data_IF_657590208909
#
_entry.id   IF_657590208909
#
_cell.length_a   1.000
_cell.length_b   1.000
_cell.length_c   1.000
_cell.angle_alpha   90.00
_cell.angle_beta   90.00
_cell.angle_gamma   90.00
#
_symmetry.space_group_name_H-M   'P 1'
#
loop_
_entity.id
_entity.type
_entity.pdbx_description
1 polymer ?
#
# COMPACT_ATOMS: atom_id res chain seq x y z
N UNK A 1 15.16 -16.05 13.74
CA UNK A 1 13.98 -16.25 14.63
C UNK A 1 12.66 -15.21 13.80
N UNK A 2 11.63 -16.39 13.70
CA UNK A 2 10.29 -16.21 13.14
C UNK A 2 9.38 -15.22 13.97
N UNK A 3 9.45 -13.80 13.82
CA UNK A 3 8.49 -13.20 14.93
C UNK A 3 6.82 -13.52 14.47
N UNK A 4 6.43 -14.93 15.14
CA UNK A 4 5.21 -15.04 14.92
C UNK A 4 4.06 -13.84 15.51
N UNK A 5 4.51 -12.38 15.36
CA UNK A 5 3.14 -11.91 16.02
C UNK A 5 2.20 -12.01 16.35
N UNK A 6 1.31 -12.17 16.95
CA UNK A 6 -0.14 -13.00 17.08
C UNK A 6 -0.84 -11.63 17.02
N UNK A 7 -0.28 -10.86 17.87
CA UNK A 7 -1.42 -9.77 18.27
C UNK A 7 -1.24 -8.21 17.48
N UNK A 8 -0.24 -8.14 16.60
CA UNK A 8 -0.18 -6.82 16.01
C UNK A 8 -1.01 -7.35 14.57
N UNK A 9 -2.57 -6.07 14.59
CA UNK A 9 -2.85 -5.76 13.63
C UNK A 9 -2.70 -5.02 12.60
N UNK A 10 -1.86 -4.08 13.18
CA UNK A 10 -1.80 -2.56 12.50
C UNK A 10 -0.12 -2.57 12.56
N UNK A 11 0.62 -2.09 11.05
CA UNK A 11 1.85 -1.35 11.38
C UNK A 11 2.01 -0.44 10.45
N UNK A 12 2.76 1.03 11.44
CA UNK A 12 2.36 2.16 11.18
C UNK A 12 4.01 2.61 10.64
N UNK A 13 4.63 2.82 9.53
CA UNK A 13 5.68 3.48 9.47
C UNK A 13 5.80 4.65 8.22
N UNK A 14 6.54 5.76 8.77
CA UNK A 14 6.29 6.99 8.05
C UNK A 14 7.26 7.46 8.17
N UNK A 15 7.51 8.78 7.50
CA UNK A 15 8.36 9.92 7.55
C UNK A 15 9.86 9.41 7.17
N UNK A 16 10.38 9.01 6.01
CA UNK A 16 11.06 8.51 5.34
C UNK A 16 12.14 7.40 6.62
N UNK A 17 11.43 6.57 7.39
CA UNK A 17 11.80 6.01 7.79
C UNK A 17 11.92 4.72 7.39
N UNK A 18 11.84 4.18 6.09
CA UNK A 18 11.99 3.02 5.62
C UNK A 18 12.05 3.29 3.71
N UNK A 19 12.92 2.58 3.43
CA UNK A 19 13.52 2.01 1.59
C UNK A 19 13.02 0.79 1.33
N UNK A 20 13.27 1.12 -0.15
CA UNK A 20 12.62 -0.40 -0.65
C UNK A 20 12.76 -1.74 -0.24
N UNK A 21 14.60 -1.80 0.18
CA UNK A 21 14.79 -2.83 0.96
C UNK A 21 14.19 -3.06 2.07
N UNK A 22 13.70 -2.23 2.31
CA UNK A 22 13.00 -2.65 3.99
C UNK A 22 11.51 -3.12 3.90
N UNK A 23 10.95 -2.26 2.19
CA UNK A 23 10.01 -2.92 2.03
C UNK A 23 9.56 -4.73 1.77
N UNK A 24 10.54 -4.74 0.97
CA UNK A 24 10.98 -6.21 0.68
C UNK A 24 10.72 -6.76 1.88
N UNK A 25 11.69 -6.72 2.27
CA UNK A 25 11.26 -7.49 3.84
C UNK A 25 10.02 -7.45 4.73
N UNK A 26 9.40 -6.80 4.57
CA UNK A 26 8.36 -6.60 4.96
C UNK A 26 7.03 -7.18 4.51
N UNK A 27 6.91 -7.24 2.91
CA UNK A 27 6.49 -8.07 2.07
C UNK A 27 6.90 -9.60 2.77
N UNK A 28 8.03 -9.78 2.55
CA UNK A 28 8.57 -11.31 2.84
C UNK A 28 7.67 -11.70 4.27
N UNK A 29 8.13 -10.96 5.21
CA UNK A 29 7.41 -11.27 6.83
C UNK A 29 5.93 -11.07 6.46
N UNK A 30 5.30 -10.71 5.68
CA UNK A 30 3.46 -10.76 5.65
C UNK A 30 3.10 -11.31 4.30
N UNK A 31 3.68 -12.72 3.96
CA UNK A 31 3.44 -13.75 3.19
C UNK A 31 2.93 -14.99 4.16
N UNK A 32 3.69 -14.87 5.58
CA UNK A 32 3.24 -16.08 5.96
C UNK A 32 2.22 -15.24 7.25
N UNK A 33 1.97 -14.10 7.63
CA UNK A 33 1.58 -13.03 8.86
C UNK A 33 0.00 -13.52 8.45
N UNK A 34 -0.93 -13.80 8.96
CA UNK A 34 -2.61 -13.78 8.90
C UNK A 34 -2.87 -13.11 10.29
N UNK A 35 -2.37 -12.00 10.50
CA UNK A 35 -2.79 -11.30 12.08
C UNK A 35 -2.79 -10.06 11.48
N UNK A 36 -1.87 -9.10 10.73
CA UNK A 36 -1.99 -7.96 10.22
C UNK A 36 -2.98 -7.45 9.42
N UNK A 37 -3.90 -6.76 9.66
CA UNK A 37 -4.82 -6.18 8.66
C UNK A 37 -4.57 -4.94 7.95
N UNK A 38 -3.62 -4.62 8.54
CA UNK A 38 -3.33 -2.68 8.44
C UNK A 38 -1.91 -2.51 8.06
N UNK A 39 -1.60 -1.93 6.66
CA UNK A 39 -0.30 -1.66 6.69
C UNK A 39 -0.11 -0.32 6.34
N UNK A 40 0.64 0.98 7.12
CA UNK A 40 0.74 2.16 6.60
C UNK A 40 2.11 2.67 5.96
N UNK A 41 2.70 2.96 5.29
CA UNK A 41 3.87 3.51 4.83
C UNK A 41 3.74 4.43 4.27
N UNK A 42 3.29 5.61 4.30
CA UNK A 42 2.84 7.11 4.09
C UNK A 42 4.26 7.53 4.06
N UNK A 43 4.51 8.65 3.43
CA UNK A 43 5.39 10.02 3.29
C UNK A 43 6.80 8.63 3.65
N UNK A 44 6.95 8.04 2.33
CA UNK A 44 8.41 7.23 2.71
C UNK A 44 8.69 7.58 1.28
N UNK A 45 9.09 8.37 0.54
CA UNK A 45 9.97 8.57 -0.71
C UNK A 45 10.94 8.04 -1.21
N UNK A 46 11.60 7.20 -0.15
CA UNK A 46 12.79 5.92 -0.70
C UNK A 46 11.88 4.69 -0.93
N UNK A 47 10.44 4.48 -0.99
CA UNK A 47 9.93 3.04 -1.81
C UNK A 47 9.73 3.84 -3.05
N UNK A 48 10.81 3.17 -4.59
CA UNK A 48 10.75 3.51 -5.08
C UNK A 48 9.63 2.20 -6.00
N UNK A 49 9.51 2.55 -7.24
CA UNK A 49 9.05 1.43 -8.58
C UNK A 49 10.01 -0.35 -8.17
N UNK A 50 11.49 0.32 -7.66
CA UNK A 50 11.77 -1.34 -7.16
C UNK A 50 10.96 -2.07 -6.23
N UNK A 51 10.31 -1.69 -5.53
CA UNK A 51 9.07 -2.23 -4.07
C UNK A 51 7.91 -2.50 -4.88
N UNK A 52 7.43 -2.25 -6.36
CA UNK A 52 6.55 -2.65 -7.10
C UNK A 52 6.05 -3.88 -7.42
N UNK A 53 7.31 -4.76 -7.80
CA UNK A 53 7.07 -6.32 -7.80
C UNK A 53 6.65 -6.73 -6.44
N UNK A 54 7.19 -6.53 -5.05
CA UNK A 54 7.54 -7.44 -3.92
C UNK A 54 5.66 -6.69 -3.31
N UNK A 55 5.43 -5.24 -3.20
CA UNK A 55 4.21 -4.79 -3.07
C UNK A 55 2.89 -5.63 -3.60
N UNK A 56 3.01 -5.40 -5.17
CA UNK A 56 2.26 -6.36 -5.94
C UNK A 56 2.27 -8.06 -5.63
N UNK A 57 3.08 -8.72 -5.05
CA UNK A 57 3.39 -9.99 -4.85
C UNK A 57 2.87 -10.09 -3.32
N UNK A 58 2.89 -9.49 -2.24
CA UNK A 58 2.14 -9.05 -1.04
C UNK A 58 0.53 -9.15 -0.90
N UNK A 59 -0.08 -8.57 -2.18
CA UNK A 59 -1.39 -8.03 -2.55
C UNK A 59 -1.53 -9.47 -2.92
N UNK A 60 -1.02 -10.52 -3.78
CA UNK A 60 -1.42 -11.30 -4.33
C UNK A 60 -1.61 -12.14 -3.20
N UNK A 61 -0.71 -12.68 -2.43
CA UNK A 61 -0.45 -14.06 -1.35
C UNK A 61 -0.81 -13.57 -0.26
N UNK A 62 -1.15 -12.46 0.51
CA UNK A 62 -1.50 -12.06 1.56
C UNK A 62 -2.93 -12.12 1.64
N UNK A 63 -3.34 -12.68 2.77
CA UNK A 63 -4.84 -12.95 2.80
C UNK A 63 -5.69 -12.35 4.07
N UNK A 64 -4.88 -11.97 4.73
CA UNK A 64 -5.28 -11.21 5.92
C UNK A 64 -4.96 -9.68 5.51
N UNK A 65 -4.65 -9.06 5.07
CA UNK A 65 -4.57 -7.61 4.62
C UNK A 65 -5.83 -6.96 4.36
N UNK A 66 -6.05 -5.82 4.98
CA UNK A 66 -7.40 -5.25 4.46
C UNK A 66 -7.33 -3.43 4.43
N UNK A 67 -6.35 -3.46 4.59
CA UNK A 67 -5.80 -1.77 4.66
C UNK A 67 -4.45 -1.81 4.25
N UNK A 68 -4.09 -0.89 3.41
CA UNK A 68 -2.58 -0.54 2.40
C UNK A 68 -2.44 0.74 2.34
N UNK A 69 -1.65 1.43 3.03
CA UNK A 69 -1.20 3.19 2.41
C UNK A 69 0.27 3.25 1.76
N UNK A 70 0.07 3.47 0.55
CA UNK A 70 1.20 4.14 0.32
C UNK A 70 1.85 5.22 -0.79
N UNK A 71 0.35 6.39 0.00
CA UNK A 71 0.55 7.97 -0.50
C UNK A 71 1.91 8.45 0.07
N UNK A 72 2.52 9.31 -0.57
CA UNK A 72 3.72 10.52 -0.64
C UNK A 72 4.97 9.10 -0.77
N UNK A 73 4.89 8.26 -1.38
CA UNK A 73 6.20 7.55 -1.97
C UNK A 73 6.51 8.10 -3.26
N UNK A 74 7.25 7.15 -3.91
CA UNK A 74 8.14 7.25 -4.86
C UNK A 74 7.79 6.62 -6.09
N UNK A 75 7.22 5.75 -6.14
CA UNK A 75 6.16 4.46 -6.79
C UNK A 75 6.04 5.08 -8.39
N UNK A 76 6.51 4.47 -9.08
CA UNK A 76 6.37 4.82 -10.49
C UNK A 76 4.65 4.68 -11.20
N UNK A 77 3.94 5.27 -11.87
CA UNK A 77 2.94 4.97 -12.18
C UNK A 77 2.70 3.03 -13.04
N UNK A 78 3.78 3.00 -13.64
CA UNK A 78 3.54 1.11 -14.02
C UNK A 78 3.67 0.57 -12.33
N UNK A 79 4.67 0.86 -11.90
CA UNK A 79 3.84 -0.06 -10.30
C UNK A 79 3.07 0.32 -10.03
N UNK A 80 2.10 1.20 -9.88
CA UNK A 80 0.84 1.66 -9.16
C UNK A 80 -0.35 0.77 -10.73
N UNK A 81 0.07 0.76 -11.58
CA UNK A 81 -0.86 -0.26 -12.67
C UNK A 81 -0.50 -1.77 -12.26
N UNK A 82 0.95 -2.16 -11.71
CA UNK A 82 0.87 -3.49 -11.53
C UNK A 82 0.08 -4.26 -10.39
N UNK A 83 0.24 -3.10 -8.90
CA UNK A 83 -0.01 -3.28 -8.02
C UNK A 83 -1.60 -2.95 -7.78
N UNK A 84 -2.56 -2.09 -8.99
CA UNK A 84 -4.05 -2.75 -9.08
C UNK A 84 -4.45 -3.77 -9.97
N UNK A 85 -3.54 -4.04 -10.87
CA UNK A 85 -3.51 -5.70 -11.37
C UNK A 85 -3.60 -6.72 -10.19
N UNK A 86 -3.11 -6.53 -9.09
CA UNK A 86 -2.58 -7.27 -7.83
C UNK A 86 -3.91 -7.39 -7.19
N UNK A 87 -4.94 -5.99 -6.84
CA UNK A 87 -5.74 -5.79 -6.42
C UNK A 87 -7.20 -6.39 -6.61
N UNK A 88 -7.01 -6.20 -8.28
CA UNK A 88 -8.00 -7.00 -9.43
C UNK A 88 -8.93 -8.32 -8.43
N UNK A 89 -7.06 -9.17 -8.23
CA UNK A 89 -7.45 -10.62 -7.91
C UNK A 89 -7.76 -10.95 -6.37
N UNK A 90 -7.03 -10.04 -5.53
CA UNK A 90 -7.29 -9.69 -4.15
C UNK A 90 -8.14 -9.61 -3.82
N UNK A 91 -9.49 -10.14 -3.33
CA UNK A 91 -10.71 -9.43 -2.66
C UNK A 91 -10.54 -9.47 -0.96
N UNK A 92 -10.11 -9.24 -0.53
CA UNK A 92 -9.37 -9.10 0.67
C UNK A 92 -9.34 -7.69 1.06
N UNK A 93 -8.30 -7.01 0.42
CA UNK A 93 -7.72 -5.67 0.92
C UNK A 93 -9.24 -4.72 0.18
N UNK A 94 -9.61 -3.62 1.00
CA UNK A 94 -10.56 -2.89 1.03
C UNK A 94 -10.26 -1.72 0.96
N UNK A 95 -8.84 -1.18 1.41
CA UNK A 95 -8.77 0.24 1.29
C UNK A 95 -7.37 0.26 1.00
N UNK A 96 -6.94 0.61 -0.29
CA UNK A 96 -5.43 0.76 -1.04
C UNK A 96 -5.50 2.54 -1.15
N UNK A 97 -4.03 3.15 -0.05
CA UNK A 97 -4.08 4.59 -0.73
C UNK A 97 -2.96 4.92 -1.34
N UNK A 98 -3.57 5.99 -2.56
CA UNK A 98 -2.04 6.55 -3.23
C UNK A 98 -2.06 7.62 -3.76
N UNK A 99 -1.02 8.31 -4.42
CA UNK A 99 -0.97 9.72 -4.42
C UNK A 99 -2.45 10.07 -5.86
N UNK A 100 -2.59 11.26 -5.57
CA UNK A 100 -3.29 11.80 -6.35
C UNK A 100 -2.36 11.58 -7.62
N UNK A 101 -1.55 11.69 -7.71
CA UNK A 101 -1.11 12.36 -9.13
C UNK A 101 -1.10 10.84 -10.20
N UNK A 102 -1.38 9.99 -9.52
CA UNK A 102 -1.21 8.96 -10.06
C UNK A 102 -3.15 8.27 -10.85
N UNK A 103 -3.95 9.28 -10.31
CA UNK A 103 -5.51 8.62 -10.62
C UNK A 103 -5.64 8.87 -11.72
N UNK A 104 -5.73 10.00 -12.36
CA UNK A 104 -6.11 10.57 -13.58
C UNK A 104 -5.81 9.26 -14.75
N UNK A 105 -4.33 9.00 -14.44
CA UNK A 105 -3.68 8.32 -15.22
C UNK A 105 -4.28 6.52 -15.45
N UNK A 106 -3.91 6.35 -13.89
CA UNK A 106 -5.02 4.96 -13.17
C UNK A 106 -6.72 4.94 -14.06
N UNK A 107 -7.26 5.97 -13.60
CA UNK A 107 -8.61 5.89 -14.82
C UNK A 107 -8.67 5.72 -15.92
N UNK A 108 -7.91 6.67 -16.62
CA UNK A 108 -8.26 6.38 -18.09
C UNK A 108 -7.14 5.10 -18.47
N UNK A 109 -5.90 4.69 -18.17
CA UNK A 109 -5.13 3.57 -18.72
C UNK A 109 -5.26 2.21 -18.11
N UNK A 110 -6.02 1.91 -17.12
CA UNK A 110 -6.68 0.73 -16.07
C UNK A 110 -7.84 0.53 -16.57
N UNK A 111 -7.88 -0.74 -17.68
CA UNK A 111 -9.30 -0.66 -18.25
C UNK A 111 -10.38 -1.36 -17.50
N UNK A 112 -10.05 -1.95 -15.94
CA UNK A 112 -10.79 -2.68 -15.42
C UNK A 112 -11.25 -1.22 -13.85
N UNK A 113 -10.85 -0.22 -13.95
CA UNK A 113 -10.67 0.61 -13.15
C UNK A 113 -12.07 0.45 -11.83
N UNK A 114 -13.16 0.88 -12.68
CA UNK A 114 -14.62 0.81 -12.17
C UNK A 114 -14.78 -0.77 -11.37
N UNK A 115 -14.17 -1.70 -10.96
CA UNK A 115 -14.04 -3.00 -10.22
C UNK A 115 -13.74 -2.54 -9.43
N UNK A 116 -12.59 -1.88 -8.93
CA UNK A 116 -12.00 -1.34 -8.22
C UNK A 116 -12.08 0.25 -7.57
N UNK A 117 -12.86 0.78 -8.03
CA UNK A 117 -12.57 2.05 -7.81
C UNK A 117 -12.99 2.32 -6.68
N UNK A 118 -14.23 1.62 -5.51
CA UNK A 118 -14.61 1.54 -4.36
C UNK A 118 -13.73 1.25 -3.06
N UNK A 119 -12.21 0.85 -3.78
CA UNK A 119 -11.34 0.54 -2.71
C UNK A 119 -10.07 1.12 -3.19
N UNK A 120 -10.09 2.06 -3.61
CA UNK A 120 -8.40 3.02 -4.30
C UNK A 120 -9.27 4.51 -3.82
N UNK A 121 -8.36 5.00 -3.05
CA UNK A 121 -8.36 6.39 -2.09
C UNK A 121 -7.42 7.38 -2.77
N UNK A 122 -7.36 8.43 -2.65
CA UNK A 122 -6.26 9.02 -3.20
C UNK A 122 -6.38 10.28 -2.00
N UNK A 123 -4.71 10.54 -1.77
CA UNK A 123 -4.01 11.29 -0.27
C UNK A 123 -4.85 12.87 -0.34
N UNK A 124 -5.70 13.48 -1.23
CA UNK A 124 -5.82 14.66 -1.71
C UNK A 124 -7.75 14.65 -0.80
N UNK A 125 -8.17 13.38 -1.21
CA UNK A 125 -9.44 13.11 -1.08
C UNK A 125 -10.43 13.27 0.45
N UNK A 126 -9.05 13.74 1.26
CA UNK A 126 -8.98 13.65 2.55
C UNK A 126 -9.13 15.21 2.74
N UNK A 127 -9.57 16.07 2.94
CA UNK A 127 -9.65 17.48 3.73
C UNK A 127 -9.58 16.99 5.19
N UNK A 128 -8.54 16.31 5.79
CA UNK A 128 -7.93 15.97 7.10
C UNK A 128 -6.35 16.41 6.80
N UNK A 129 -6.18 18.03 7.14
CA UNK A 129 -5.19 18.36 8.02
C UNK A 129 -4.31 17.23 8.90
N UNK A 130 -2.93 17.43 8.04
CA UNK A 130 -2.50 16.70 8.97
C UNK A 130 -1.75 17.20 9.96
N UNK A 131 -1.96 18.19 10.32
CA UNK A 131 -1.43 19.52 11.20
C UNK A 131 -2.28 19.30 12.84
N UNK A 132 -2.10 18.06 13.19
CA UNK A 132 -2.73 17.65 14.98
C UNK A 132 -1.55 16.37 14.93
N UNK A 133 -0.47 16.48 16.00
CA UNK A 133 -0.46 17.24 17.29
C UNK A 133 1.38 16.78 17.26
N UNK A 134 1.45 18.15 17.35
CA UNK A 134 3.41 18.02 18.33
C UNK A 134 3.36 19.39 19.18
N UNK A 135 2.62 19.12 20.27
CA UNK A 135 2.74 20.13 21.71
C UNK A 135 3.85 18.84 22.43
#
# INVERSE_FOLDING_TARGET
MHFNNKTIQELVIRDHSISDRGVTNICQALEHNSTLTSLDLPVNPLITSTSGQALSHLLLNNSSLVKLDLSYTSLSTESILLILQSLMDNKKIRTLWLDKRHKEICINTYPNYHLIEDRVYWDSDSDSDWSLDSD
#
